data_IF_942456356380
#
_entry.id   IF_942456356380
#
_cell.length_a   1.000
_cell.length_b   1.000
_cell.length_c   1.000
_cell.angle_alpha   90.00
_cell.angle_beta   90.00
_cell.angle_gamma   90.00
#
_symmetry.space_group_name_H-M   'P 1'
#
loop_
_entity.id
_entity.type
_entity.pdbx_description
1 polymer ?
#
# COMPACT_ATOMS: atom_id res chain seq x y z
N UNK A 1 -3.15 -10.83 -3.65
CA UNK A 1 -2.94 -9.22 -3.52
C UNK A 1 -2.14 -8.41 -3.95
N UNK A 2 -1.79 -9.37 -5.23
CA UNK A 2 -0.77 -8.84 -6.62
C UNK A 2 -1.74 -7.31 -7.07
N UNK A 3 -2.76 -6.50 -6.93
CA UNK A 3 -3.64 -5.42 -7.39
C UNK A 3 -3.08 -4.16 -7.18
N UNK A 4 -2.28 -4.04 -5.91
CA UNK A 4 -1.86 -2.76 -5.36
C UNK A 4 -0.47 -2.49 -5.81
N UNK A 5 0.73 -3.80 -6.34
CA UNK A 5 1.54 -3.20 -6.88
C UNK A 5 1.75 -2.99 -8.19
N UNK A 6 0.06 -3.63 -9.16
CA UNK A 6 0.18 -3.75 -10.34
C UNK A 6 -0.56 -1.66 -10.73
N UNK A 7 -1.09 -1.18 -9.43
CA UNK A 7 -1.95 0.25 -10.01
C UNK A 7 -1.09 1.49 -9.61
N UNK A 8 0.18 1.11 -8.51
CA UNK A 8 1.49 2.32 -8.29
C UNK A 8 1.99 1.82 -9.32
N UNK A 9 2.22 0.64 -10.05
CA UNK A 9 3.44 0.46 -11.38
C UNK A 9 2.61 1.56 -12.56
N UNK A 10 1.12 1.43 -13.00
CA UNK A 10 0.59 1.70 -13.69
C UNK A 10 0.32 3.66 -13.73
N UNK A 11 0.40 3.90 -12.84
CA UNK A 11 1.22 5.46 -12.43
C UNK A 11 2.52 5.87 -12.99
N UNK A 12 3.08 5.11 -11.85
CA UNK A 12 4.44 5.70 -12.43
C UNK A 12 4.92 5.29 -14.23
N UNK A 13 4.31 4.14 -14.83
CA UNK A 13 4.62 3.77 -16.49
C UNK A 13 4.05 5.26 -16.97
N UNK A 14 2.61 5.67 -16.56
CA UNK A 14 1.94 6.35 -17.20
C UNK A 14 2.98 7.82 -17.36
N UNK A 15 3.79 8.01 -16.52
CA UNK A 15 4.44 9.35 -16.50
C UNK A 15 5.71 9.13 -16.90
N UNK A 16 6.70 8.08 -16.89
CA UNK A 16 7.53 7.00 -17.34
C UNK A 16 7.52 6.84 -19.42
N UNK A 17 6.11 7.08 -19.88
CA UNK A 17 6.22 6.63 -21.17
C UNK A 17 6.11 8.41 -21.41
N UNK A 18 6.22 9.30 -20.65
CA UNK A 18 6.67 10.75 -21.24
C UNK A 18 7.65 11.66 -21.23
N UNK A 19 8.72 10.98 -20.42
CA UNK A 19 9.59 11.28 -20.14
C UNK A 19 10.53 10.46 -20.33
N UNK A 20 11.64 10.12 -21.58
CA UNK A 20 13.18 9.50 -21.94
C UNK A 20 13.72 10.24 -20.62
N UNK A 21 14.34 8.31 -20.28
CA UNK A 21 15.44 8.12 -19.00
C UNK A 21 17.15 8.99 -19.24
N UNK A 22 17.12 9.97 -17.94
CA UNK A 22 18.97 10.20 -17.74
C UNK A 22 19.03 10.36 -16.95
N UNK A 23 19.29 9.67 -15.60
CA UNK A 23 20.51 9.26 -14.91
C UNK A 23 20.16 9.53 -13.22
N UNK A 24 20.77 8.66 -12.84
CA UNK A 24 21.44 8.53 -11.41
C UNK A 24 21.03 9.33 -9.94
N UNK A 25 20.99 8.71 -8.94
CA UNK A 25 21.02 8.91 -7.31
C UNK A 25 21.19 9.80 -6.62
N UNK A 26 20.60 9.67 -5.24
CA UNK A 26 21.20 9.32 -4.26
C UNK A 26 20.34 9.91 -2.44
N UNK A 27 21.03 9.50 -1.92
CA UNK A 27 20.47 8.65 -0.41
C UNK A 27 20.22 10.25 0.54
N UNK A 28 19.72 10.07 1.72
CA UNK A 28 19.84 10.59 2.87
C UNK A 28 18.44 11.35 3.87
N UNK A 29 18.34 10.41 5.07
CA UNK A 29 17.96 11.11 6.16
C UNK A 29 16.76 11.76 7.18
N UNK A 30 16.25 11.03 8.13
CA UNK A 30 15.74 11.42 9.16
C UNK A 30 14.15 11.98 9.58
N UNK A 31 13.69 11.24 10.43
CA UNK A 31 11.97 11.62 10.94
C UNK A 31 11.92 11.12 12.44
N UNK A 32 11.69 12.48 13.46
CA UNK A 32 11.57 12.29 14.59
C UNK A 32 9.49 11.92 14.69
N UNK A 33 9.63 10.85 15.70
CA UNK A 33 8.06 10.28 16.30
C UNK A 33 8.04 10.97 17.07
N UNK A 34 7.17 11.83 17.10
CA UNK A 34 5.99 12.46 18.22
C UNK A 34 4.96 11.44 18.34
N UNK A 35 5.36 11.01 20.17
CA UNK A 35 3.74 10.04 20.50
C UNK A 35 1.99 10.61 20.70
N UNK A 36 1.79 10.48 20.00
CA UNK A 36 0.29 11.01 20.20
C UNK A 36 -0.39 9.75 20.28
N UNK A 37 -1.98 9.70 20.96
CA UNK A 37 -2.73 9.27 21.52
C UNK A 37 -2.80 7.78 20.65
N UNK A 38 -2.38 6.32 21.34
CA UNK A 38 -2.43 5.34 20.92
C UNK A 38 -3.71 4.58 21.01
N UNK A 39 -4.39 5.05 19.57
CA UNK A 39 -5.50 4.42 18.90
C UNK A 39 -5.55 2.73 18.52
N UNK A 40 -6.30 1.89 19.52
CA UNK A 40 -5.88 0.55 19.63
C UNK A 40 -6.16 -0.18 18.43
N UNK A 41 -5.92 0.26 17.05
CA UNK A 41 -5.76 -0.07 15.73
C UNK A 41 -4.58 -0.17 14.76
N UNK A 42 -3.77 0.24 16.00
CA UNK A 42 -1.83 0.24 15.12
C UNK A 42 -1.74 -0.96 14.48
N UNK A 43 -1.54 -1.26 13.50
CA UNK A 43 -0.82 -2.12 12.58
C UNK A 43 0.86 -2.06 12.86
N UNK A 44 1.16 -2.91 13.78
CA UNK A 44 2.66 -2.65 14.02
C UNK A 44 3.73 -3.32 12.73
N UNK A 45 4.17 -2.54 12.15
CA UNK A 45 5.03 -3.17 11.16
C UNK A 45 5.99 -4.21 11.48
N UNK A 46 6.33 -4.71 12.09
CA UNK A 46 7.70 -5.56 12.80
C UNK A 46 7.82 -6.63 11.91
N UNK A 47 9.11 -6.53 11.13
CA UNK A 47 9.89 -7.01 10.02
C UNK A 47 9.90 -8.64 10.83
N UNK A 48 9.99 -8.77 12.25
CA UNK A 48 10.55 -9.76 12.92
C UNK A 48 9.80 -10.96 13.43
N UNK A 49 8.71 -10.81 12.54
CA UNK A 49 7.68 -11.76 13.24
C UNK A 49 7.30 -13.17 12.23
N UNK A 50 8.45 -14.25 12.63
CA UNK A 50 8.88 -15.14 11.44
C UNK A 50 8.12 -16.55 12.07
N UNK A 51 8.58 -17.53 11.30
CA UNK A 51 7.55 -19.27 11.66
C UNK A 51 8.23 -19.55 13.54
N UNK A 52 9.01 -19.15 13.89
CA UNK A 52 8.91 -19.27 15.20
C UNK A 52 8.11 -18.58 16.32
N UNK A 53 7.71 -17.65 16.27
CA UNK A 53 6.09 -16.75 16.05
C UNK A 53 5.03 -17.16 15.76
N UNK A 54 4.72 -17.69 15.10
CA UNK A 54 3.25 -18.91 14.68
C UNK A 54 3.52 -19.74 16.05
N UNK A 55 1.74 -19.03 16.53
CA UNK A 55 1.32 -20.32 17.71
C UNK A 55 0.36 -20.57 17.41
N UNK A 56 0.07 -20.46 16.32
CA UNK A 56 -1.33 -20.84 15.38
C UNK A 56 -2.63 -20.19 16.27
N UNK A 57 -3.47 -20.97 16.93
CA UNK A 57 -5.19 -20.92 17.77
C UNK A 57 -6.09 -20.79 16.93
N UNK A 58 -7.31 -20.58 17.44
CA UNK A 58 -8.47 -20.96 16.65
C UNK A 58 -9.10 -19.31 15.83
N UNK A 59 -8.95 -19.56 14.96
CA UNK A 59 -9.54 -18.57 13.54
C UNK A 59 -11.24 -18.31 13.41
N UNK A 60 -11.44 -17.70 14.69
CA UNK A 60 -12.55 -17.13 15.03
C UNK A 60 -12.98 -16.24 15.39
N UNK A 61 -13.73 -15.20 14.97
CA UNK A 61 -14.12 -14.14 15.19
C UNK A 61 -13.36 -13.30 13.64
N UNK A 62 -13.88 -11.80 13.90
CA UNK A 62 -13.78 -10.37 12.84
C UNK A 62 -12.95 -9.38 13.93
N UNK A 63 -12.11 -9.10 13.33
CA UNK A 63 -10.89 -8.10 13.01
C UNK A 63 -10.79 -6.88 12.19
N UNK A 64 -11.03 -5.86 12.64
CA UNK A 64 -10.69 -4.54 12.06
C UNK A 64 -8.98 -4.45 11.85
N UNK A 65 -8.81 -3.29 10.34
CA UNK A 65 -7.24 -2.61 10.00
C UNK A 65 -7.98 -1.45 9.56
N UNK A 66 -6.82 -0.53 10.38
CA UNK A 66 -6.69 1.28 9.44
C UNK A 66 -5.71 1.50 8.96
N UNK A 67 -4.16 0.91 8.84
CA UNK A 67 -3.23 1.09 8.21
C UNK A 67 -2.55 -0.14 7.44
N UNK A 68 -1.78 -0.28 7.27
CA UNK A 68 -1.00 -1.10 6.33
C UNK A 68 0.78 -0.47 5.91
N UNK A 69 1.49 -1.41 6.18
CA UNK A 69 3.05 -0.97 5.71
C UNK A 69 3.12 -1.30 4.18
N UNK A 70 3.07 -0.14 3.38
CA UNK A 70 3.98 -0.20 2.14
C UNK A 70 5.29 0.09 2.02
N UNK A 71 6.33 -0.80 1.24
CA UNK A 71 7.28 -0.46 1.22
C UNK A 71 7.51 0.68 -0.32
N UNK A 72 6.38 1.17 -0.78
CA UNK A 72 5.98 1.95 -1.79
C UNK A 72 6.88 3.24 -1.47
N UNK A 73 7.82 3.98 -1.99
CA UNK A 73 8.65 5.01 -2.40
C UNK A 73 7.78 6.05 -3.24
N UNK A 74 6.76 7.00 -3.29
CA UNK A 74 6.10 7.27 -4.18
C UNK A 74 7.22 8.62 -4.17
N UNK A 75 8.20 8.77 -3.96
CA UNK A 75 8.62 9.91 -4.16
C UNK A 75 10.20 9.68 -5.18
N UNK A 76 10.71 8.83 -4.82
CA UNK A 76 11.88 8.05 -5.88
C UNK A 76 11.28 7.44 -7.14
N UNK A 77 9.70 6.70 -7.49
CA UNK A 77 9.13 6.91 -8.48
C UNK A 77 8.58 8.01 -9.11
N UNK A 78 8.46 9.27 -8.62
CA UNK A 78 7.77 9.77 -8.91
C UNK A 78 9.40 10.57 -9.60
N UNK A 79 10.02 11.12 -8.82
CA UNK A 79 11.39 11.84 -9.65
C UNK A 79 12.41 10.91 -10.46
N UNK A 80 12.39 10.00 -11.00
CA UNK A 80 12.67 8.96 -11.75
C UNK A 80 12.20 9.56 -12.80
N UNK A 81 10.52 9.43 -12.81
CA UNK A 81 9.69 10.02 -14.21
C UNK A 81 10.06 11.55 -14.53
N UNK A 82 10.27 12.32 -13.52
CA UNK A 82 10.15 13.75 -13.36
C UNK A 82 11.49 14.44 -13.08
N UNK A 83 12.67 14.24 -13.28
CA UNK A 83 13.81 14.86 -12.58
C UNK A 83 13.04 16.34 -11.66
N UNK A 84 13.83 16.69 -10.74
CA UNK A 84 13.23 17.65 -10.44
C UNK A 84 11.16 17.71 -9.41
N UNK A 85 10.79 17.12 -9.72
CA UNK A 85 9.53 17.10 -9.26
C UNK A 85 9.58 16.57 -7.29
N UNK A 86 9.09 17.34 -6.67
CA UNK A 86 9.01 17.43 -5.30
C UNK A 86 7.41 16.42 -4.62
N UNK A 87 7.34 15.52 -4.27
CA UNK A 87 6.65 15.28 -3.45
C UNK A 87 6.66 15.88 -1.64
N UNK A 88 5.29 16.35 -1.66
CA UNK A 88 4.83 17.22 -0.91
C UNK A 88 4.25 16.74 0.44
N UNK A 89 3.42 15.73 0.35
CA UNK A 89 2.83 14.76 1.21
C UNK A 89 2.41 13.47 0.57
N UNK A 90 2.37 12.55 1.10
CA UNK A 90 1.83 11.18 1.05
C UNK A 90 0.94 10.84 1.96
N UNK A 91 0.15 10.14 1.54
CA UNK A 91 -1.08 9.50 2.57
C UNK A 91 -1.95 8.51 2.36
N UNK A 92 -1.34 7.34 2.47
CA UNK A 92 -1.91 6.22 2.51
C UNK A 92 -2.62 5.99 3.67
N UNK A 93 -3.51 5.34 2.92
CA UNK A 93 -4.98 4.80 3.76
C UNK A 93 -4.99 3.36 3.22
N UNK A 94 -5.73 2.03 4.42
CA UNK A 94 -6.12 0.79 4.36
C UNK A 94 -6.93 0.75 5.10
N UNK A 95 -8.15 0.04 4.78
CA UNK A 95 -9.17 -0.29 5.83
C UNK A 95 -10.12 -1.46 5.60
N UNK A 96 -10.03 -2.49 6.69
CA UNK A 96 -11.09 -3.31 6.40
C UNK A 96 -11.42 -4.38 7.65
N UNK A 97 -12.03 -4.99 6.74
CA UNK A 97 -12.10 -6.61 8.14
C UNK A 97 -11.63 -7.74 7.52
N UNK A 98 -10.96 -8.48 8.39
CA UNK A 98 -10.78 -10.27 8.23
C UNK A 98 -12.22 -10.99 9.37
N UNK A 99 -12.58 -11.66 8.35
CA UNK A 99 -13.76 -12.40 9.85
C UNK A 99 -13.60 -13.95 9.40
N UNK A 100 -13.45 -15.07 10.27
CA UNK A 100 -13.58 -16.29 10.15
C UNK A 100 -14.55 -16.75 10.64
N UNK A 101 -15.31 -17.93 10.30
CA UNK A 101 -16.63 -18.43 10.93
C UNK A 101 -16.29 -19.82 10.85
N UNK A 102 -15.75 -20.93 11.39
CA UNK A 102 -15.27 -22.47 11.34
C UNK A 102 -14.16 -22.22 10.61
N UNK A 103 -14.40 -22.27 8.95
CA UNK A 103 -13.46 -22.73 8.35
C UNK A 103 -13.37 -21.57 7.09
N UNK A 104 -14.40 -20.64 7.25
CA UNK A 104 -15.01 -19.57 6.33
C UNK A 104 -13.90 -18.17 6.36
N UNK A 105 -13.65 -18.19 5.54
CA UNK A 105 -12.56 -16.57 5.71
C UNK A 105 -13.25 -15.28 4.56
N UNK A 106 -13.51 -14.28 5.39
CA UNK A 106 -13.99 -13.51 4.85
C UNK A 106 -12.79 -12.02 4.70
N UNK A 107 -13.00 -11.41 3.53
CA UNK A 107 -12.09 -10.30 3.86
C UNK A 107 -13.11 -9.42 3.08
N UNK A 108 -12.88 -7.90 3.53
CA UNK A 108 -13.76 -6.47 3.30
C UNK A 108 -12.49 -5.94 3.20
N UNK A 109 -12.42 -4.70 2.07
CA UNK A 109 -11.45 -3.43 2.43
C UNK A 109 -11.68 -2.56 1.49
N UNK A 110 -11.04 -1.55 1.75
CA UNK A 110 -10.33 -1.13 0.82
C UNK A 110 -9.19 -0.45 1.24
N UNK A 111 -8.28 0.56 0.60
CA UNK A 111 -7.38 1.69 0.04
C UNK A 111 -7.61 2.65 -0.94
N UNK A 112 -6.80 3.75 0.05
CA UNK A 112 -6.84 5.20 -0.54
C UNK A 112 -5.21 5.20 -0.79
N UNK A 113 -4.72 5.89 -1.68
CA UNK A 113 -3.39 6.19 -1.48
C UNK A 113 -3.46 8.15 -2.24
N UNK A 114 -3.40 8.91 -1.51
CA UNK A 114 -3.21 10.52 -2.14
C UNK A 114 -1.98 11.01 -1.88
N UNK A 115 -1.35 11.35 -3.03
CA UNK A 115 0.06 12.26 -3.40
C UNK A 115 -0.02 13.55 -3.60
N UNK A 116 0.29 14.12 -2.99
CA UNK A 116 0.50 15.61 -3.35
C UNK A 116 1.83 16.31 -3.30
N UNK A 117 2.10 16.71 -4.95
CA UNK A 117 3.34 17.32 -4.88
C UNK A 117 3.46 18.24 -6.60
N UNK A 118 4.89 18.71 -6.56
CA UNK A 118 5.07 19.97 -7.47
C UNK A 118 5.88 19.07 -8.67
N UNK A 119 5.51 19.52 -9.61
CA UNK A 119 5.77 18.98 -11.29
C UNK A 119 7.07 20.31 -11.50
N UNK A 120 8.04 20.01 -12.06
CA UNK A 120 8.63 21.07 -12.85
C UNK A 120 7.83 21.37 -14.32
N UNK A 121 8.22 22.88 -14.72
CA UNK A 121 7.18 23.15 -15.77
C UNK A 121 8.14 22.57 -17.16
N UNK A 122 8.83 21.83 -17.46
CA UNK A 122 9.63 20.97 -18.27
C UNK A 122 8.48 19.82 -18.50
N UNK A 123 8.42 19.09 -17.34
CA UNK A 123 7.84 17.51 -17.34
C UNK A 123 6.58 18.30 -17.41
N UNK A 124 5.87 19.54 -17.24
CA UNK A 124 4.34 19.76 -17.85
C UNK A 124 4.06 20.13 -18.87
N UNK A 125 5.39 20.47 -19.58
CA UNK A 125 5.05 21.24 -20.90
C UNK A 125 5.38 19.99 -22.18
N UNK A 126 5.71 18.70 -21.83
CA UNK A 126 5.96 17.32 -22.28
C UNK A 126 4.99 16.34 -22.21
N UNK A 127 3.33 16.94 -21.30
CA UNK A 127 2.57 16.29 -21.19
C UNK A 127 1.26 16.84 -21.53
N UNK A 128 1.68 18.47 -22.45
CA UNK A 128 0.56 19.81 -22.82
C UNK A 128 0.32 20.37 -21.95
N UNK A 129 1.25 20.67 -20.62
CA UNK A 129 0.87 21.66 -19.35
C UNK A 129 -0.13 20.97 -18.31
N UNK A 130 -0.17 21.92 -17.10
CA UNK A 130 -0.41 21.36 -15.82
C UNK A 130 -2.02 21.12 -16.10
N UNK A 131 -2.61 21.21 -17.07
CA UNK A 131 -4.32 21.13 -17.12
C UNK A 131 -4.42 20.02 -17.82
N UNK A 132 -3.27 19.09 -18.67
CA UNK A 132 -3.47 17.92 -18.97
C UNK A 132 -3.35 16.35 -18.35
N UNK A 133 -2.17 16.89 -17.32
CA UNK A 133 -2.03 15.90 -16.01
C UNK A 133 -2.99 15.30 -15.81
N UNK A 134 -4.30 16.02 -15.29
CA UNK A 134 -5.11 15.15 -14.50
C UNK A 134 -5.96 14.02 -15.30
N UNK A 135 -5.96 14.37 -16.41
CA UNK A 135 -6.79 13.49 -17.46
C UNK A 135 -5.86 12.18 -17.89
N UNK A 136 -4.66 12.55 -18.13
CA UNK A 136 -3.24 11.37 -18.12
C UNK A 136 -3.34 10.26 -17.02
N UNK A 137 -3.90 11.36 -15.77
CA UNK A 137 -3.35 10.48 -14.23
C UNK A 137 -5.00 9.75 -14.33
N UNK A 138 -6.39 9.98 -14.60
CA UNK A 138 -7.50 9.21 -14.65
C UNK A 138 -7.00 8.26 -15.67
N UNK A 139 -6.58 8.44 -16.82
CA UNK A 139 -6.79 7.36 -17.96
C UNK A 139 -5.64 6.45 -17.33
N UNK A 140 -5.38 6.31 -16.25
CA UNK A 140 -4.01 5.44 -15.81
C UNK A 140 -4.40 5.18 -14.43
N UNK A 141 -5.52 4.85 -14.07
CA UNK A 141 -6.31 4.49 -13.24
C UNK A 141 -6.07 5.54 -11.73
N UNK A 142 -6.01 6.70 -11.61
CA UNK A 142 -6.19 7.98 -10.62
C UNK A 142 -7.92 7.87 -10.56
N UNK A 143 -8.35 8.03 -9.23
CA UNK A 143 -9.69 8.38 -8.67
C UNK A 143 -10.04 9.32 -8.56
N UNK A 144 -9.12 10.08 -8.79
CA UNK A 144 -9.34 11.52 -8.86
C UNK A 144 -7.96 12.53 -8.56
N UNK A 145 -7.73 13.42 -9.71
CA UNK A 145 -6.78 14.02 -10.18
C UNK A 145 -7.04 15.66 -9.83
N UNK A 146 -5.98 16.38 -10.08
CA UNK A 146 -5.87 17.94 -9.98
C UNK A 146 -4.71 18.67 -9.84
N UNK A 147 -4.26 19.46 -10.84
CA UNK A 147 -2.84 20.06 -11.17
C UNK A 147 -3.03 21.46 -11.55
N UNK A 148 -2.57 22.16 -11.02
CA UNK A 148 -2.74 23.87 -11.35
C UNK A 148 -1.75 24.78 -10.92
N UNK A 149 -1.28 25.64 -11.98
CA UNK A 149 -0.24 26.29 -12.13
C UNK A 149 0.19 27.12 -13.66
N UNK A 150 1.19 27.93 -13.82
CA UNK A 150 1.78 28.26 -15.07
C UNK A 150 3.47 28.23 -15.58
N UNK A 151 4.24 27.49 -14.32
CA UNK A 151 5.18 27.38 -13.93
C UNK A 151 5.63 25.85 -13.33
N UNK A 152 5.27 26.13 -12.28
CA UNK A 152 5.50 24.68 -11.59
C UNK A 152 4.21 24.18 -11.40
N UNK A 153 3.45 23.06 -11.72
CA UNK A 153 2.71 22.78 -11.05
C UNK A 153 2.11 22.04 -10.11
N UNK A 154 1.63 22.41 -9.32
CA UNK A 154 0.95 22.03 -8.03
C UNK A 154 -0.21 20.89 -8.41
N UNK A 155 0.01 19.52 -7.57
CA UNK A 155 -0.54 17.95 -8.33
C UNK A 155 -1.06 17.56 -6.88
N UNK A 156 -2.43 17.50 -7.09
CA UNK A 156 -3.13 16.58 -5.88
C UNK A 156 -3.94 15.19 -6.47
N UNK A 157 -2.93 14.17 -5.90
CA UNK A 157 -3.78 12.81 -6.76
C UNK A 157 -4.15 11.58 -5.76
N UNK A 158 -5.51 11.38 -5.78
CA UNK A 158 -5.95 10.34 -5.07
C UNK A 158 -6.37 9.27 -5.92
N UNK A 159 -5.87 8.13 -6.02
CA UNK A 159 -6.04 6.41 -6.13
C UNK A 159 -6.82 5.61 -5.13
N UNK A 160 -7.85 5.14 -5.45
CA UNK A 160 -8.83 4.08 -4.41
C UNK A 160 -9.21 2.78 -5.07
N UNK A 161 -9.59 1.78 -4.26
CA UNK A 161 -9.74 0.59 -4.69
C UNK A 161 -10.46 0.06 -2.96
N UNK A 162 -11.39 -0.41 -3.65
CA UNK A 162 -12.27 -2.11 -2.96
C UNK A 162 -11.65 -2.83 -3.28
N UNK A 163 -11.76 -4.31 -2.46
CA UNK A 163 -11.30 -5.62 -2.36
C UNK A 163 -12.70 -6.49 -1.45
N UNK A 164 -12.94 -7.70 -2.34
CA UNK A 164 -13.89 -8.60 -1.19
C UNK A 164 -13.18 -9.89 -1.79
N UNK A 165 -12.88 -10.38 -0.37
CA UNK A 165 -12.82 -12.00 -0.78
C UNK A 165 -13.43 -12.56 -0.06
N UNK A 166 -13.44 -13.84 -0.42
CA UNK A 166 -14.27 -15.04 0.31
C UNK A 166 -13.66 -16.93 0.26
N UNK A 167 -13.61 -17.45 1.20
CA UNK A 167 -13.68 -18.86 0.90
C UNK A 167 -13.00 -19.69 2.13
N UNK A 168 -12.74 -21.34 1.93
CA UNK A 168 -12.14 -22.13 2.53
C UNK A 168 -11.15 -21.55 3.08
N UNK A 169 -10.49 -21.24 4.59
CA UNK A 169 -9.08 -21.40 4.83
C UNK A 169 -8.61 -22.57 5.60
N UNK A 170 -7.46 -23.48 5.27
CA UNK A 170 -7.26 -24.46 5.58
C UNK A 170 -5.75 -23.86 6.81
N UNK A 171 -5.65 -24.56 7.74
CA UNK A 171 -5.00 -24.51 8.82
C UNK A 171 -3.78 -25.57 9.04
N UNK A 172 -2.78 -25.20 9.22
CA UNK A 172 -1.75 -26.88 9.78
C UNK A 172 -0.44 -26.16 10.42
N UNK A 173 -0.32 -25.97 11.71
CA UNK A 173 0.84 -26.24 11.83
C UNK A 173 0.83 -24.73 11.98
N UNK A 174 0.46 -24.17 12.31
CA UNK A 174 0.36 -21.82 12.93
C UNK A 174 0.43 -21.51 11.28
N UNK A 175 0.00 -21.77 10.29
CA UNK A 175 -0.07 -21.55 8.42
C UNK A 175 -1.09 -21.52 8.18
N UNK A 176 -2.09 -20.91 7.80
CA UNK A 176 -2.98 -20.54 7.57
C UNK A 176 -2.98 -20.44 5.52
N UNK A 177 -3.67 -21.39 4.76
CA UNK A 177 -4.06 -21.44 3.79
C UNK A 177 -5.46 -20.76 2.62
N UNK A 178 -5.63 -19.91 2.17
CA UNK A 178 -6.43 -19.18 1.62
C UNK A 178 -7.12 -19.86 0.15
N UNK A 179 -7.97 -19.66 0.13
CA UNK A 179 -8.40 -20.87 -1.26
C UNK A 179 -7.48 -19.98 -2.69
N UNK A 180 -6.93 -18.96 -2.89
CA UNK A 180 -6.31 -18.28 -3.78
C UNK A 180 -4.78 -19.22 -3.45
N UNK A 181 -4.43 -19.84 -2.80
CA UNK A 181 -3.08 -20.44 -2.55
C UNK A 181 -1.99 -19.15 -2.01
N UNK A 182 -2.59 -18.34 -1.26
CA UNK A 182 -1.43 -17.31 -0.29
C UNK A 182 -1.84 -18.17 0.97
N UNK A 183 -0.26 -17.84 1.45
CA UNK A 183 -0.10 -18.48 3.00
C UNK A 183 0.64 -17.64 3.50
N UNK A 184 -0.01 -17.53 4.99
CA UNK A 184 0.65 -16.80 6.24
C UNK A 184 0.69 -17.85 7.32
N UNK A 185 2.12 -17.40 8.33
CA UNK A 185 2.66 -17.78 9.45
C UNK A 185 1.47 -16.95 10.04
N UNK A 186 0.52 -17.50 11.28
CA UNK A 186 -0.18 -16.61 12.22
C UNK A 186 -0.07 -17.11 13.39
N UNK A 187 -0.52 -16.49 14.32
CA UNK A 187 -0.85 -16.40 15.78
C UNK A 187 -2.22 -16.16 16.59
N UNK A 188 -2.74 -16.70 16.91
CA UNK A 188 -4.10 -15.74 17.80
C UNK A 188 -3.76 -16.09 19.26
N UNK A 189 -3.31 -15.02 19.50
CA UNK A 189 -3.45 -14.63 21.58
C UNK A 189 -4.70 -13.79 21.48
N UNK A 190 -5.58 -14.66 22.80
CA UNK A 190 -6.79 -13.76 23.00
C UNK A 190 -7.58 -13.50 22.10
N UNK A 191 -8.02 -11.98 21.84
CA UNK A 191 -8.48 -11.20 20.66
C UNK A 191 -7.44 -10.40 19.49
N UNK A 192 -6.02 -10.64 19.90
CA UNK A 192 -4.90 -9.91 18.92
C UNK A 192 -4.76 -11.40 18.17
N UNK A 193 -4.90 -11.29 16.94
CA UNK A 193 -4.57 -11.94 15.59
C UNK A 193 -2.85 -11.58 15.16
N UNK A 194 -2.20 -11.92 14.88
CA UNK A 194 -1.27 -10.89 14.18
C UNK A 194 -0.39 -12.51 12.93
N UNK A 195 -0.72 -11.94 11.84
CA UNK A 195 -0.09 -12.63 10.92
C UNK A 195 1.26 -12.29 9.84
N UNK A 196 1.36 -13.01 9.22
CA UNK A 196 2.98 -12.56 8.31
C UNK A 196 2.49 -13.33 6.98
N UNK A 197 2.52 -12.56 5.99
CA UNK A 197 2.89 -13.58 3.98
C UNK A 197 3.46 -14.41 3.95
N UNK A 198 3.41 -15.11 3.54
CA UNK A 198 4.62 -15.99 3.39
C UNK A 198 4.84 -16.26 1.81
N UNK A 199 5.90 -15.52 0.92
CA UNK A 199 5.77 -15.31 -0.56
C UNK A 199 6.20 -16.40 -1.16
N UNK A 200 5.80 -16.78 -2.60
CA UNK A 200 5.99 -18.24 -3.18
C UNK A 200 7.31 -18.49 -3.15
N UNK A 201 8.42 -17.09 -3.42
CA UNK A 201 9.95 -17.23 -3.27
C UNK A 201 10.43 -17.98 -1.87
N UNK A 202 9.43 -17.94 -1.39
CA UNK A 202 9.72 -18.60 0.45
C UNK A 202 10.04 -16.50 1.23
N UNK A 203 10.65 -15.34 0.67
CA UNK A 203 10.53 -14.61 1.46
C UNK A 203 9.31 -14.15 2.07
N UNK A 204 9.48 -13.51 3.42
CA UNK A 204 8.47 -13.09 4.23
C UNK A 204 8.23 -12.07 4.35
N UNK A 205 7.05 -11.66 4.26
CA UNK A 205 6.18 -10.50 3.56
C UNK A 205 5.92 -9.98 5.25
N UNK A 206 4.84 -8.15 4.78
CA UNK A 206 4.32 -7.53 6.34
C UNK A 206 3.75 -8.33 7.29
N UNK A 207 4.11 -8.06 8.33
CA UNK A 207 3.56 -8.47 9.29
C UNK A 207 2.08 -7.46 9.74
N UNK A 208 0.93 -8.15 10.18
CA UNK A 208 -0.02 -7.65 10.28
C UNK A 208 -0.47 -7.83 11.89
N UNK A 209 -0.63 -6.91 12.60
CA UNK A 209 -1.33 -7.47 14.11
C UNK A 209 -2.91 -6.79 14.50
N UNK A 210 -3.91 -7.51 14.50
CA UNK A 210 -5.21 -6.86 14.67
C UNK A 210 -5.68 -7.07 16.09
N UNK A 211 -6.56 -6.28 16.44
CA UNK A 211 -7.52 -6.32 17.55
C UNK A 211 -9.28 -6.80 17.42
N UNK A 212 -9.68 -7.30 18.36
CA UNK A 212 -11.28 -7.34 17.79
C UNK A 212 -11.82 -6.13 18.78
#
# INVERSE_FOLDING_TARGET
>A
MRTLTLLTSAAALALLAACGDDSAASDDDDCDCRAGEVDDTTVDCNPTFGTSDACGGELSGSWQYRRACTDFDAEAALRDACPGARVTRTQPGVSGSLSFVSALWQHSGGWSHTVDATLPALCAAAVGGCDSIPTILRDNGASEASCSGAGECACSVTWTGRHTAAGLVSTDDGIATLPSGERFHYCVDGDTLTYREIRPDGEIGVTFTLTR
#
